data_IF_480524316011
#
_entry.id   IF_480524316011
#
_cell.length_a   1.000
_cell.length_b   1.000
_cell.length_c   1.000
_cell.angle_alpha   90.00
_cell.angle_beta   90.00
_cell.angle_gamma   90.00
#
_symmetry.space_group_name_H-M   'P 1'
#
loop_
_entity.id
_entity.type
_entity.pdbx_description
1 polymer ?
#
# COMPACT_ATOMS: atom_id res chain seq x y z
N UNK A 1 10.18 -10.85 -22.73
CA UNK A 1 9.00 -10.15 -23.18
C UNK A 1 7.62 -9.65 -22.64
N UNK A 2 7.80 -8.44 -21.59
CA UNK A 2 6.65 -8.10 -20.77
C UNK A 2 5.40 -7.97 -21.66
N UNK A 3 4.65 -8.31 -21.42
CA UNK A 3 3.05 -7.72 -21.78
C UNK A 3 2.85 -6.40 -21.48
N UNK A 4 1.65 -5.82 -22.93
CA UNK A 4 1.54 -4.11 -22.15
C UNK A 4 1.28 -3.83 -20.53
N UNK A 5 -0.04 -4.94 -19.82
CA UNK A 5 -0.39 -4.57 -18.87
C UNK A 5 0.88 -5.32 -17.55
N UNK A 6 1.71 -6.47 -17.74
CA UNK A 6 2.78 -6.63 -17.03
C UNK A 6 3.98 -4.98 -16.51
N UNK A 7 3.55 -4.44 -18.24
CA UNK A 7 4.84 -3.22 -18.20
C UNK A 7 4.07 -2.07 -17.27
N UNK A 8 2.90 -2.39 -17.45
CA UNK A 8 2.08 -1.34 -16.81
C UNK A 8 2.28 -1.27 -15.02
N UNK A 9 1.94 -2.78 -14.69
CA UNK A 9 2.29 -2.75 -13.31
C UNK A 9 3.31 -2.77 -12.74
N UNK A 10 4.41 -3.08 -13.93
CA UNK A 10 5.58 -2.53 -13.35
C UNK A 10 6.46 -1.27 -13.18
N UNK A 11 5.98 -0.49 -14.42
CA UNK A 11 5.51 1.36 -14.30
C UNK A 11 4.87 1.47 -12.86
N UNK A 12 3.37 1.52 -12.60
CA UNK A 12 3.73 1.70 -11.35
C UNK A 12 3.68 1.37 -10.38
N UNK A 13 4.55 0.38 -10.06
CA UNK A 13 5.68 -0.17 -9.36
C UNK A 13 7.07 0.76 -8.94
N UNK A 14 7.48 1.30 -10.03
CA UNK A 14 8.15 2.19 -10.48
C UNK A 14 7.95 4.01 -9.80
N UNK A 15 6.60 3.77 -10.03
CA UNK A 15 6.08 5.28 -9.05
C UNK A 15 5.59 5.43 -7.48
N UNK A 16 5.65 4.46 -7.32
CA UNK A 16 5.52 4.10 -5.64
C UNK A 16 6.62 4.45 -4.82
N UNK A 17 6.92 4.43 -4.15
CA UNK A 17 7.81 4.44 -2.70
C UNK A 17 8.52 2.91 -2.81
N UNK A 18 9.57 2.95 -2.32
CA UNK A 18 10.26 1.18 -2.41
C UNK A 18 9.65 0.94 -0.87
N UNK A 19 8.15 -0.09 -1.26
CA UNK A 19 7.70 -0.96 -0.45
C UNK A 19 8.60 -2.18 0.02
N UNK A 20 8.71 -2.30 1.40
CA UNK A 20 9.66 -3.69 1.76
C UNK A 20 8.75 -4.46 2.04
N UNK A 21 7.74 -4.71 1.65
CA UNK A 21 6.51 -5.67 1.17
C UNK A 21 5.45 -5.19 0.10
N UNK A 22 5.55 -5.77 -1.30
CA UNK A 22 4.71 -5.68 -1.81
C UNK A 22 3.27 -6.85 -2.26
N UNK A 23 2.13 -6.50 -1.46
CA UNK A 23 1.02 -6.82 -1.35
C UNK A 23 0.38 -6.94 -2.84
N UNK A 24 -0.67 -7.85 -3.30
CA UNK A 24 -1.20 -7.68 -4.28
C UNK A 24 -2.42 -6.65 -4.30
N UNK A 25 -3.01 -6.87 -2.76
CA UNK A 25 -4.08 -5.96 -2.71
C UNK A 25 -3.66 -4.28 -2.88
N UNK A 26 -2.24 -4.29 -2.33
CA UNK A 26 -2.06 -2.62 -2.71
C UNK A 26 -1.26 -2.22 -3.99
N UNK A 27 -1.02 -3.31 -4.82
CA UNK A 27 -0.66 -2.92 -6.27
C UNK A 27 -1.91 -3.18 -7.03
N UNK A 28 -2.86 -3.20 -7.16
CA UNK A 28 -4.07 -3.58 -7.39
C UNK A 28 -5.42 -2.43 -7.23
N UNK A 29 -4.88 -1.93 -5.97
CA UNK A 29 -5.85 -0.18 -5.78
C UNK A 29 -4.73 0.39 -6.33
N UNK A 30 -3.08 0.95 -6.87
CA UNK A 30 -2.69 1.36 -7.35
C UNK A 30 -2.51 1.52 -8.74
N UNK A 31 -2.70 0.09 -8.97
CA UNK A 31 -3.10 0.53 -10.62
C UNK A 31 -4.04 0.46 -11.00
N UNK A 32 -5.32 0.71 -10.06
CA UNK A 32 -6.83 0.32 -10.38
C UNK A 32 -7.30 -0.58 -11.20
N UNK A 33 -6.35 -1.50 -11.06
CA UNK A 33 -7.06 -2.84 -11.45
C UNK A 33 -7.61 -4.06 -10.84
N UNK A 34 -8.61 -5.24 -11.21
CA UNK A 34 -8.87 -5.90 -10.45
C UNK A 34 -7.45 -7.52 -9.95
N UNK A 35 -8.09 -6.99 -8.43
CA UNK A 35 -6.82 -8.37 -7.50
C UNK A 35 -6.62 -9.30 -8.48
N UNK A 36 -7.04 -9.93 -8.89
CA UNK A 36 -6.75 -11.25 -9.69
C UNK A 36 -6.34 -10.90 -10.80
N UNK A 37 -5.94 -10.06 -11.61
CA UNK A 37 -5.59 -9.61 -12.67
C UNK A 37 -3.74 -9.56 -12.36
N UNK A 38 -3.88 -8.21 -11.55
CA UNK A 38 -2.85 -8.15 -10.40
C UNK A 38 -1.91 -9.23 -10.13
N UNK A 39 -2.40 -10.35 -9.06
CA UNK A 39 -1.44 -11.26 -9.03
C UNK A 39 -1.26 -12.07 -10.55
N UNK A 40 -2.00 -12.02 -11.36
CA UNK A 40 -1.56 -12.89 -12.29
C UNK A 40 -0.15 -12.61 -13.11
N UNK A 41 -0.55 -10.98 -13.23
CA UNK A 41 0.69 -10.34 -13.83
C UNK A 41 2.01 -9.94 -12.86
N UNK A 42 1.66 -10.19 -11.45
CA UNK A 42 2.80 -10.37 -10.45
C UNK A 42 3.74 -11.35 -10.49
N UNK A 43 2.98 -12.70 -10.60
CA UNK A 43 3.34 -13.63 -11.20
C UNK A 43 4.31 -13.79 -12.43
N UNK A 44 3.78 -13.22 -13.21
CA UNK A 44 4.64 -12.84 -14.32
C UNK A 44 5.49 -12.54 -14.38
N UNK A 45 5.70 -11.28 -13.49
CA UNK A 45 7.08 -10.62 -13.54
C UNK A 45 7.79 -10.98 -12.45
N UNK A 46 7.50 -11.85 -11.36
CA UNK A 46 8.38 -13.11 -10.52
C UNK A 46 9.44 -13.77 -11.24
N UNK A 47 8.06 -14.56 -11.87
CA UNK A 47 8.84 -15.35 -13.15
C UNK A 47 9.95 -14.95 -14.29
N UNK A 48 9.56 -13.53 -14.17
CA UNK A 48 10.28 -13.27 -14.90
C UNK A 48 11.69 -12.30 -14.73
N UNK A 49 11.93 -12.60 -13.53
CA UNK A 49 12.90 -11.80 -12.52
C UNK A 49 13.16 -10.48 -11.83
N UNK A 50 11.69 -9.62 -12.72
CA UNK A 50 11.86 -8.26 -12.54
C UNK A 50 11.14 -8.01 -11.26
N UNK A 51 10.41 -9.11 -10.35
CA UNK A 51 10.36 -8.54 -8.81
C UNK A 51 10.89 -10.41 -8.25
N UNK A 52 11.10 -9.72 -6.39
CA UNK A 52 11.00 -11.21 -6.11
C UNK A 52 9.91 -12.00 -5.45
N UNK A 53 10.09 -12.72 -5.39
CA UNK A 53 8.72 -13.29 -4.40
C UNK A 53 9.15 -13.82 -3.08
N UNK A 54 8.38 -13.15 -2.32
CA UNK A 54 8.46 -13.48 -0.68
C UNK A 54 8.06 -14.99 -0.49
N UNK A 55 8.22 -16.29 -0.21
CA UNK A 55 6.98 -17.22 0.31
C UNK A 55 6.59 -16.63 1.61
N UNK A 56 5.13 -17.16 1.72
CA UNK A 56 4.47 -17.03 2.56
C UNK A 56 4.88 -17.33 4.03
N UNK A 57 4.70 -15.77 5.07
CA UNK A 57 5.01 -16.49 6.38
C UNK A 57 3.96 -17.20 7.21
N UNK A 58 2.97 -17.25 7.25
CA UNK A 58 1.65 -17.16 7.94
C UNK A 58 0.10 -17.39 7.14
N UNK A 59 0.20 -16.78 6.11
CA UNK A 59 -1.05 -16.50 5.13
C UNK A 59 -1.04 -16.99 3.85
N UNK A 60 -2.60 -17.17 3.50
CA UNK A 60 -2.22 -17.51 1.98
C UNK A 60 -2.05 -16.64 1.33
N UNK A 61 -1.96 -15.53 1.58
CA UNK A 61 -1.50 -14.36 0.81
C UNK A 61 0.17 -14.27 -0.02
N UNK A 62 -0.11 -14.30 -1.40
CA UNK A 62 1.27 -13.92 -2.08
C UNK A 62 2.14 -12.47 -1.53
N UNK A 63 3.46 -12.29 -1.14
CA UNK A 63 4.14 -11.38 -1.18
C UNK A 63 5.00 -11.57 -1.88
N UNK A 64 5.36 -10.28 -2.39
CA UNK A 64 6.34 -9.56 -3.45
C UNK A 64 7.53 -8.93 -3.27
N UNK A 65 8.24 -8.27 -3.66
CA UNK A 65 9.44 -7.64 -3.09
C UNK A 65 10.10 -7.20 -4.51
N UNK A 66 10.43 -5.20 -4.27
CA UNK A 66 11.54 -5.20 -5.41
C UNK A 66 12.99 -4.99 -4.61
N UNK A 67 14.11 -5.93 -5.28
CA UNK A 67 15.67 -5.08 -4.87
C UNK A 67 15.42 -3.49 -5.04
N UNK A 68 16.54 -2.78 -4.07
CA UNK A 68 16.91 -1.79 -4.35
C UNK A 68 17.20 -1.39 -6.16
N UNK A 69 18.04 -1.95 -6.85
CA UNK A 69 18.02 -2.06 -8.11
C UNK A 69 16.78 -2.25 -9.05
N UNK A 70 16.21 -2.89 -8.53
CA UNK A 70 14.86 -3.18 -9.39
C UNK A 70 13.98 -2.07 -9.27
N UNK A 71 13.89 -1.88 -8.00
CA UNK A 71 12.61 -0.22 -7.84
C UNK A 71 13.32 0.74 -8.87
N UNK A 72 15.10 1.23 -8.60
CA UNK A 72 15.41 2.36 -9.05
C UNK A 72 15.42 2.30 -10.58
N UNK A 73 15.39 0.50 -11.34
CA UNK A 73 15.11 0.72 -12.84
C UNK A 73 14.00 0.70 -13.11
N UNK A 74 12.70 0.59 -12.34
CA UNK A 74 11.22 0.33 -12.62
C UNK A 74 11.12 2.21 -12.32
N UNK A 75 11.65 2.86 -11.39
CA UNK A 75 11.27 3.98 -11.06
C UNK A 75 12.23 4.89 -12.22
N UNK A 76 13.40 4.82 -13.12
CA UNK A 76 13.81 5.26 -13.55
C UNK A 76 13.06 4.69 -15.46
N UNK A 77 12.71 4.08 -15.47
CA UNK A 77 11.35 3.50 -16.44
C UNK A 77 9.95 4.36 -16.48
N UNK A 78 9.35 4.02 -15.15
CA UNK A 78 8.46 5.09 -14.96
C UNK A 78 8.53 6.59 -15.81
N UNK A 79 9.82 7.63 -14.78
CA UNK A 79 9.87 8.65 -15.20
C UNK A 79 9.67 8.89 -16.75
N UNK A 80 10.64 7.72 -17.54
CA UNK A 80 10.79 8.06 -18.87
C UNK A 80 9.52 8.17 -19.56
N UNK A 81 8.64 6.84 -19.41
CA UNK A 81 7.73 6.86 -20.34
C UNK A 81 6.04 7.76 -19.98
N UNK A 82 5.65 7.52 -18.30
CA UNK A 82 4.43 8.42 -17.88
C UNK A 82 5.22 9.99 -17.63
N UNK A 83 5.93 10.30 -16.84
CA UNK A 83 6.31 11.23 -16.50
C UNK A 83 6.61 10.86 -14.99
N UNK A 84 7.21 12.32 -14.50
CA UNK A 84 6.65 11.99 -12.61
C UNK A 84 5.22 12.13 -12.57
N UNK A 85 4.86 10.74 -11.82
CA UNK A 85 2.94 11.28 -11.93
C UNK A 85 2.73 10.41 -10.25
N UNK A 86 2.29 11.19 -9.25
CA UNK A 86 1.59 10.75 -8.55
C UNK A 86 0.14 9.84 -8.09
N UNK A 87 -0.76 9.98 -9.25
CA UNK A 87 -1.73 9.85 -8.78
C UNK A 87 -1.79 7.94 -8.92
N UNK A 88 -0.99 6.90 -8.67
CA UNK A 88 -0.51 6.23 -8.17
C UNK A 88 -0.35 5.81 -6.51
N UNK A 89 0.41 7.09 -6.05
CA UNK A 89 0.50 7.14 -4.80
C UNK A 89 -0.48 7.86 -4.00
N UNK A 90 -1.18 8.81 -4.67
CA UNK A 90 -2.22 9.19 -4.14
C UNK A 90 -3.31 7.85 -3.74
N UNK A 91 -3.89 6.93 -4.55
CA UNK A 91 -4.66 5.98 -4.84
C UNK A 91 -3.99 5.01 -3.40
N UNK A 92 -3.23 4.55 -3.54
CA UNK A 92 -2.36 3.71 -2.15
C UNK A 92 -2.73 4.40 -0.63
N UNK A 93 -1.95 5.88 -1.06
CA UNK A 93 -2.28 6.56 0.31
C UNK A 93 -3.51 6.53 0.33
N UNK A 94 -5.21 6.96 -0.26
CA UNK A 94 -6.03 7.19 0.02
C UNK A 94 -7.01 5.31 0.96
N UNK A 95 -5.88 4.51 0.16
CA UNK A 95 -6.57 3.12 0.27
C UNK A 95 -6.17 3.01 1.74
N UNK A 96 -4.88 3.22 2.11
CA UNK A 96 -3.97 3.10 3.26
C UNK A 96 -4.73 3.96 4.37
N UNK A 97 -5.06 5.05 4.28
CA UNK A 97 -5.81 6.34 4.99
C UNK A 97 -7.35 5.43 5.42
N UNK A 98 -7.95 5.46 4.43
CA UNK A 98 -9.32 4.49 4.98
C UNK A 98 -9.04 3.52 5.49
N UNK A 99 -8.31 1.98 5.06
CA UNK A 99 -8.12 0.98 6.26
C UNK A 99 -7.68 1.18 7.58
N UNK A 100 -6.72 2.24 7.49
CA UNK A 100 -6.35 2.71 8.83
C UNK A 100 -7.14 3.24 9.82
N UNK A 101 -8.17 4.10 9.38
CA UNK A 101 -9.16 4.76 10.22
C UNK A 101 -10.10 4.09 10.56
N UNK A 102 -10.43 2.81 9.32
CA UNK A 102 -11.80 1.62 10.51
C UNK A 102 -10.87 0.84 11.02
N UNK A 103 -9.28 0.34 11.29
CA UNK A 103 -9.09 -0.02 11.90
C UNK A 103 -8.75 0.36 13.56
N UNK A 104 -8.43 1.63 13.19
CA UNK A 104 -8.85 3.07 14.71
C UNK A 104 -10.14 2.42 15.05
N UNK A 105 -11.04 3.05 14.33
CA UNK A 105 -12.56 2.60 14.85
C UNK A 105 -12.98 1.24 15.72
N UNK A 106 -12.45 0.76 14.79
CA UNK A 106 -12.50 -1.46 15.39
C UNK A 106 -12.01 -1.15 16.95
N UNK A 107 -10.49 -0.43 17.11
CA UNK A 107 -9.45 -0.84 17.87
C UNK A 107 -9.98 0.41 18.71
N UNK A 108 -10.85 1.10 18.63
CA UNK A 108 -10.67 2.32 20.25
C UNK A 108 -11.47 3.46 19.43
N UNK A 109 -13.11 2.46 19.66
CA UNK A 109 -14.13 3.12 19.54
C UNK A 109 -14.37 4.26 20.41
N UNK A 110 -13.57 4.01 21.83
CA UNK A 110 -14.49 5.25 22.46
C UNK A 110 -13.22 6.94 22.44
N UNK A 111 -12.44 6.50 21.24
CA UNK A 111 -11.56 7.85 20.99
C UNK A 111 -12.59 8.65 20.13
N UNK A 112 -11.89 9.90 20.61
CA UNK A 112 -12.85 11.18 19.44
C UNK A 112 -11.71 10.70 17.99
N UNK A 113 -12.67 11.24 16.94
CA UNK A 113 -12.30 11.23 15.26
C UNK A 113 -10.94 11.84 15.42
N UNK A 114 -10.27 11.78 14.28
CA UNK A 114 -9.01 12.67 13.63
C UNK A 114 -9.35 14.18 13.35
N UNK A 115 -9.24 15.26 13.59
CA UNK A 115 -9.56 16.25 12.89
C UNK A 115 -8.80 15.78 11.07
N UNK A 116 -9.94 15.90 10.25
CA UNK A 116 -9.91 15.64 8.92
C UNK A 116 -10.21 14.28 8.49
N UNK A 117 -10.40 13.72 9.53
CA UNK A 117 -11.15 12.11 9.05
C UNK A 117 -12.69 12.26 8.44
N UNK A 118 -13.27 13.28 8.31
CA UNK A 118 -14.61 13.42 7.15
C UNK A 118 -14.33 13.91 6.09
N UNK A 119 -12.69 14.17 5.77
CA UNK A 119 -12.84 14.54 4.90
C UNK A 119 -11.81 13.74 3.50
N UNK A 120 -11.80 12.42 4.35
CA UNK A 120 -11.11 11.57 3.45
C UNK A 120 -12.11 10.54 3.02
N UNK A 121 -11.96 10.23 1.50
CA UNK A 121 -12.92 9.59 0.51
C UNK A 121 -13.10 8.23 1.24
N UNK A 122 -13.79 7.51 1.50
CA UNK A 122 -14.48 5.98 2.44
C UNK A 122 -14.29 5.57 0.88
N UNK A 123 -13.99 5.52 -0.51
CA UNK A 123 -14.18 4.85 -1.90
C UNK A 123 -13.86 3.33 -1.85
N UNK A 124 -13.36 2.94 -1.03
CA UNK A 124 -11.96 1.81 -1.08
C UNK A 124 -12.95 0.79 0.52
N UNK A 125 -13.15 -0.16 0.31
CA UNK A 125 -13.89 -1.33 1.35
C UNK A 125 -12.41 -1.62 1.65
N UNK A 126 -12.06 -1.77 3.26
CA UNK A 126 -11.22 -2.61 3.81
C UNK A 126 -10.57 -3.71 3.65
N UNK A 127 -9.84 -4.19 3.43
CA UNK A 127 -9.69 -5.80 3.48
C UNK A 127 -9.88 -6.72 4.85
N UNK A 128 -10.35 -5.88 5.66
CA UNK A 128 -10.85 -7.06 6.84
C UNK A 128 -11.90 -6.60 6.99
N UNK A 129 -13.32 -7.52 7.26
CA UNK A 129 -14.61 -7.49 7.87
C UNK A 129 -15.00 -6.11 8.91
N UNK A 130 -15.51 -5.18 8.74
CA UNK A 130 -15.97 -4.42 9.43
C UNK A 130 -15.98 -4.32 11.06
N UNK A 131 -16.39 -5.81 11.31
CA UNK A 131 -16.29 -6.50 12.87
C UNK A 131 -15.45 -7.01 13.59
N UNK A 132 -14.32 -7.34 13.00
CA UNK A 132 -13.32 -8.13 13.13
C UNK A 132 -12.11 -7.05 13.68
N UNK A 133 -11.77 -6.78 15.21
CA UNK A 133 -10.77 -6.50 15.75
C UNK A 133 -9.68 -7.09 15.14
N UNK A 134 -9.82 -8.14 15.45
CA UNK A 134 -8.30 -8.82 15.45
C UNK A 134 -7.44 -8.68 14.21
N UNK A 135 -8.49 -8.99 12.81
CA UNK A 135 -8.07 -8.99 11.78
C UNK A 135 -7.76 -7.46 11.14
N UNK A 136 -8.33 -6.34 12.00
CA UNK A 136 -7.89 -4.78 11.77
C UNK A 136 -6.40 -4.50 12.44
N UNK A 137 -6.50 -5.39 13.53
CA UNK A 137 -5.05 -5.02 14.20
C UNK A 137 -3.79 -6.22 13.47
N UNK A 138 -3.90 -7.44 12.90
CA UNK A 138 -3.20 -8.13 12.65
C UNK A 138 -2.58 -7.23 10.63
N UNK A 139 -3.86 -6.60 10.09
CA UNK A 139 -3.28 -5.60 9.23
C UNK A 139 -3.06 -4.56 9.31
N UNK A 140 -2.87 -3.46 10.52
CA UNK A 140 -1.98 -2.61 10.89
C UNK A 140 -0.66 -3.41 11.26
N UNK A 141 -0.50 -4.74 11.77
CA UNK A 141 0.82 -5.20 11.70
C UNK A 141 1.60 -5.54 10.40
N UNK A 142 0.85 -5.89 9.80
CA UNK A 142 1.26 -6.75 8.90
C UNK A 142 1.81 -5.24 7.67
N UNK A 143 1.05 -4.88 7.61
CA UNK A 143 1.27 -2.83 6.42
C UNK A 143 1.68 -1.97 7.34
N UNK A 144 2.53 -2.16 8.78
CA UNK A 144 3.28 -1.25 9.64
C UNK A 144 4.55 -0.88 8.67
N UNK A 145 5.38 -1.43 8.29
CA UNK A 145 6.46 -1.12 7.53
C UNK A 145 6.34 -0.48 5.91
N UNK A 146 5.31 -0.59 5.19
CA UNK A 146 4.75 -0.09 4.14
C UNK A 146 4.20 1.25 4.54
N UNK A 147 3.37 1.42 5.39
CA UNK A 147 2.44 2.72 6.25
C UNK A 147 3.74 3.85 6.58
N UNK A 148 5.01 3.28 6.73
CA UNK A 148 5.89 4.29 7.73
C UNK A 148 6.45 4.52 6.18
N UNK A 149 6.92 4.05 5.38
CA UNK A 149 7.79 4.46 3.89
C UNK A 149 6.83 5.20 3.38
N UNK A 150 5.45 4.84 3.25
CA UNK A 150 4.11 5.75 2.59
C UNK A 150 4.46 7.13 3.22
N UNK A 151 4.53 7.08 4.69
CA UNK A 151 4.61 8.53 5.67
C UNK A 151 5.47 9.37 5.51
N UNK A 152 7.13 8.25 4.90
CA UNK A 152 8.01 9.35 4.43
C UNK A 152 7.99 10.35 3.39
N UNK A 153 7.49 9.28 2.22
CA UNK A 153 7.10 9.60 0.65
C UNK A 153 6.35 10.75 0.91
N UNK A 154 5.20 10.77 1.22
CA UNK A 154 4.45 11.99 1.73
C UNK A 154 4.51 13.13 2.31
N UNK A 155 5.62 12.75 3.32
CA UNK A 155 6.06 14.09 3.81
C UNK A 155 7.27 14.61 2.58
N UNK A 156 7.78 13.72 2.28
CA UNK A 156 9.33 14.19 1.16
C UNK A 156 8.20 15.35 0.15
N UNK A 157 6.95 14.66 -0.30
CA UNK A 157 5.92 14.92 -1.43
C UNK A 157 5.32 16.86 -0.50
N UNK A 158 5.39 16.87 0.47
CA UNK A 158 4.57 18.24 1.03
C UNK A 158 3.02 17.65 1.46
N UNK A 159 2.40 16.82 1.20
CA UNK A 159 0.94 16.17 1.71
C UNK A 159 0.96 16.32 3.12
N UNK A 160 1.42 17.83 4.01
CA UNK A 160 1.28 18.30 5.02
C UNK A 160 0.59 17.06 5.57
N UNK A 161 -1.21 17.66 5.38
CA UNK A 161 -2.27 16.75 6.41
C UNK A 161 -2.53 15.36 6.28
N UNK A 162 -2.11 14.79 5.00
CA UNK A 162 -2.17 13.92 4.61
C UNK A 162 -0.90 13.00 5.84
N UNK A 163 -0.22 13.66 5.62
CA UNK A 163 1.23 12.84 6.41
C UNK A 163 0.86 12.91 7.98
N UNK A 164 0.10 14.07 8.14
CA UNK A 164 0.02 13.81 9.78
C UNK A 164 -0.76 13.05 10.57
N UNK A 165 -1.84 12.63 9.23
CA UNK A 165 -3.11 11.68 9.67
C UNK A 165 -2.68 10.52 9.32
N UNK A 166 -1.86 9.79 8.48
CA UNK A 166 -1.15 8.66 8.19
C UNK A 166 -0.11 8.25 9.59
N UNK A 167 0.88 9.39 10.09
CA UNK A 167 1.25 9.26 11.01
C UNK A 167 0.94 9.04 12.70
N UNK A 168 -0.72 9.32 12.22
CA UNK A 168 -1.03 9.59 13.72
C UNK A 168 -1.70 8.21 13.90
N UNK A 169 -2.46 7.55 12.55
CA UNK A 169 -2.95 6.05 12.59
C UNK A 169 -1.56 4.72 12.99
N UNK A 170 -0.45 5.18 12.37
CA UNK A 170 0.53 4.35 12.46
C UNK A 170 1.12 4.04 14.03
N UNK A 171 0.61 5.52 14.86
CA UNK A 171 0.98 5.42 16.24
C UNK A 171 -0.08 4.91 17.19
N UNK A 172 -1.26 4.55 16.63
CA UNK A 172 -2.77 3.99 17.01
C UNK A 172 -2.00 1.84 16.99
N UNK A 173 -1.22 1.62 15.71
CA UNK A 173 -1.13 0.05 15.66
C UNK A 173 0.26 -0.21 16.99
N UNK A 174 0.67 0.90 17.37
CA UNK A 174 2.05 0.93 18.70
C UNK A 174 1.28 0.23 19.70
N UNK A 175 0.15 1.19 19.95
CA UNK A 175 -0.63 1.23 21.51
C UNK A 175 -1.77 0.12 21.27
N UNK A 176 -1.71 -0.74 20.58
CA UNK A 176 -3.29 -2.11 20.56
C UNK A 176 -2.50 -2.59 21.63
N UNK A 177 -3.59 -2.67 23.05
CA UNK A 177 -2.83 -3.89 23.88
C UNK A 177 -2.34 -5.43 23.58
N UNK A 178 -2.14 -6.06 24.56
CA UNK A 178 -1.61 -7.17 24.39
C UNK A 178 -3.24 -7.81 25.20
#
# INVERSE_FOLDING_TARGET
MLSPDEAYVLLTLGSLPHLPDLHSVDVAVACELPHEEVERHLEALARAEAIGRKCPATDDSLRYCLSVDQHRDARCLARTVHGWSTEALERLVRYYLACAMTARTLLSPSHPGLPGEDTCPSSTQPPFPADHSDAAFAWLQERRANLMTVVRDVHASGWRDTARLLTALEQLGRLAPE
#
